data_IF_972101650900
#
_entry.id   IF_972101650900
#
_cell.length_a   1.000
_cell.length_b   1.000
_cell.length_c   1.000
_cell.angle_alpha   90.00
_cell.angle_beta   90.00
_cell.angle_gamma   90.00
#
_symmetry.space_group_name_H-M   'P 1'
#
loop_
_entity.id
_entity.type
_entity.pdbx_description
1 polymer ?
#
# COMPACT_ATOMS: atom_id res chain seq x y z
N UNK A 1 -3.52 10.68 -12.30
CA UNK A 1 -2.53 11.89 -12.36
C UNK A 1 -1.09 10.56 -12.55
N UNK A 2 -1.11 9.99 -11.22
CA UNK A 2 0.11 8.46 -11.39
C UNK A 2 -0.27 8.03 -12.68
N UNK A 3 -0.93 7.38 -13.38
CA UNK A 3 -0.99 6.79 -14.80
C UNK A 3 -0.63 7.46 -15.41
N UNK A 4 -1.11 8.75 -15.79
CA UNK A 4 -0.05 9.75 -16.36
C UNK A 4 1.62 9.68 -16.49
N UNK A 5 2.48 9.61 -15.60
CA UNK A 5 3.21 9.60 -15.05
C UNK A 5 4.27 7.91 -15.87
N UNK A 6 3.63 6.68 -15.34
CA UNK A 6 3.21 5.75 -15.80
C UNK A 6 4.25 5.64 -17.11
N UNK A 7 2.40 5.98 -17.76
CA UNK A 7 2.60 6.22 -19.49
C UNK A 7 3.87 7.01 -19.86
N UNK A 8 4.41 7.85 -19.39
CA UNK A 8 5.82 9.18 -20.00
C UNK A 8 7.39 8.14 -19.59
N UNK A 9 6.93 7.24 -18.22
CA UNK A 9 8.36 6.52 -18.01
C UNK A 9 8.22 5.38 -19.02
N UNK A 10 6.86 4.07 -19.40
CA UNK A 10 7.04 3.65 -20.62
C UNK A 10 7.77 4.33 -22.17
N UNK A 11 7.53 5.39 -22.46
CA UNK A 11 7.93 6.34 -23.19
C UNK A 11 9.50 6.34 -23.42
N UNK A 12 10.08 5.61 -22.05
CA UNK A 12 11.66 6.30 -21.96
C UNK A 12 11.77 7.56 -21.31
N UNK A 13 11.23 8.73 -20.89
CA UNK A 13 10.85 9.76 -20.33
C UNK A 13 11.34 9.57 -19.12
N UNK A 14 12.49 9.61 -18.31
CA UNK A 14 13.25 9.61 -17.09
C UNK A 14 12.77 10.67 -15.99
N UNK A 15 12.91 11.57 -16.60
CA UNK A 15 12.42 13.05 -15.70
C UNK A 15 11.43 12.93 -15.36
N UNK A 16 10.33 12.38 -15.69
CA UNK A 16 9.60 11.90 -14.49
C UNK A 16 9.27 10.77 -13.78
N UNK A 17 10.45 10.32 -13.32
CA UNK A 17 10.66 9.42 -12.65
C UNK A 17 10.53 9.87 -10.63
N UNK A 18 11.34 11.15 -11.12
CA UNK A 18 11.12 11.97 -9.30
C UNK A 18 9.74 12.25 -8.92
N UNK A 19 8.96 12.80 -10.39
CA UNK A 19 7.38 12.90 -9.54
C UNK A 19 6.31 12.11 -9.35
N UNK A 20 6.92 10.74 -9.79
CA UNK A 20 6.24 9.44 -10.20
C UNK A 20 6.91 8.95 -8.20
N UNK A 21 8.05 8.97 -8.23
CA UNK A 21 8.77 8.68 -6.89
C UNK A 21 7.89 9.58 -5.68
N UNK A 22 8.00 10.74 -5.87
CA UNK A 22 7.41 11.91 -4.83
C UNK A 22 5.93 11.44 -4.55
N UNK A 23 5.14 10.94 -5.30
CA UNK A 23 3.59 10.88 -5.53
C UNK A 23 3.21 9.32 -5.11
N UNK A 24 4.45 8.41 -4.41
CA UNK A 24 4.06 7.08 -4.30
C UNK A 24 5.20 6.57 -3.40
N UNK A 25 6.19 7.41 -2.73
CA UNK A 25 7.35 7.01 -1.85
C UNK A 25 6.45 6.27 -0.69
N UNK A 26 6.04 7.43 0.12
CA UNK A 26 5.16 7.42 1.29
C UNK A 26 3.91 6.28 1.70
N UNK A 27 3.55 5.51 0.74
CA UNK A 27 3.05 4.18 0.64
C UNK A 27 3.58 2.94 0.59
N UNK A 28 4.80 3.15 -0.32
CA UNK A 28 5.62 1.99 -0.58
C UNK A 28 6.61 1.85 1.20
N UNK A 29 6.94 3.21 1.16
CA UNK A 29 7.85 2.56 2.64
C UNK A 29 7.03 2.56 3.69
N UNK A 30 5.75 2.79 3.92
CA UNK A 30 4.87 2.51 5.18
C UNK A 30 4.45 0.75 4.82
N UNK A 31 4.65 0.28 3.44
CA UNK A 31 4.02 -1.06 3.21
C UNK A 31 5.62 -1.66 3.75
N UNK A 32 6.92 -1.35 3.44
CA UNK A 32 8.12 -1.81 3.61
C UNK A 32 8.18 -2.39 4.84
N UNK A 33 7.62 -0.93 5.61
CA UNK A 33 8.21 -0.88 6.87
C UNK A 33 7.47 -1.41 7.99
N UNK A 34 6.19 -1.66 7.48
CA UNK A 34 4.93 -2.58 8.11
C UNK A 34 5.84 -4.06 8.09
N UNK A 35 6.42 -4.67 7.01
CA UNK A 35 7.17 -6.02 6.81
C UNK A 35 8.11 -6.15 7.65
N UNK A 36 9.00 -5.28 7.00
CA UNK A 36 10.81 -5.55 7.71
C UNK A 36 11.23 -4.58 8.84
N UNK A 37 10.44 -3.67 9.27
CA UNK A 37 11.14 -2.90 10.13
C UNK A 37 11.42 -1.42 9.06
N UNK A 38 11.51 -0.48 10.16
CA UNK A 38 12.21 1.23 9.61
C UNK A 38 13.77 0.83 8.71
N UNK A 39 14.55 0.05 9.66
CA UNK A 39 16.18 -0.30 9.31
C UNK A 39 16.29 -0.27 7.90
N UNK A 40 15.49 -1.97 7.14
CA UNK A 40 15.28 -2.15 6.04
C UNK A 40 14.26 -1.62 4.95
N UNK A 41 13.20 -0.78 5.54
CA UNK A 41 12.45 -0.29 4.83
C UNK A 41 12.77 0.45 3.50
N UNK A 42 13.64 1.41 3.69
CA UNK A 42 14.36 1.84 2.43
C UNK A 42 15.08 1.39 1.27
N UNK A 43 15.64 -0.18 1.61
CA UNK A 43 16.43 -0.91 0.87
C UNK A 43 15.94 -1.82 0.41
N UNK A 44 14.48 -2.39 0.70
CA UNK A 44 13.86 -2.88 -0.11
C UNK A 44 12.90 -2.18 -0.54
N UNK A 45 12.56 -0.76 -0.24
CA UNK A 45 11.56 0.06 -1.42
C UNK A 45 12.39 0.76 -2.60
N UNK A 46 14.02 0.75 -2.42
CA UNK A 46 14.71 0.79 -3.44
C UNK A 46 14.91 -0.48 -4.66
N UNK A 47 14.70 -1.16 -3.99
CA UNK A 47 14.54 -2.86 -4.60
C UNK A 47 13.38 -2.82 -5.41
N UNK A 48 12.04 -2.58 -4.81
CA UNK A 48 11.23 -2.65 -5.07
C UNK A 48 11.17 -1.73 -6.52
N UNK A 49 11.07 -0.42 -6.52
CA UNK A 49 11.32 0.57 -7.54
C UNK A 49 12.26 0.13 -9.04
N UNK A 50 13.78 0.01 -8.66
CA UNK A 50 14.21 -0.60 -9.74
C UNK A 50 13.69 -2.02 -10.24
N UNK A 51 12.91 -3.18 -9.57
CA UNK A 51 12.23 -3.88 -10.43
C UNK A 51 11.16 -3.65 -10.94
N UNK A 52 10.42 -2.77 -10.12
CA UNK A 52 9.15 -2.16 -11.36
C UNK A 52 9.96 -0.88 -12.61
N UNK A 53 10.89 -0.23 -12.28
CA UNK A 53 11.14 -0.36 -13.48
C UNK A 53 12.07 -0.78 -14.56
N UNK A 54 12.42 -1.81 -14.35
CA UNK A 54 12.88 -2.72 -15.31
C UNK A 54 11.93 -3.63 -15.88
N UNK A 55 10.64 -3.54 -15.18
CA UNK A 55 9.57 -4.42 -15.82
C UNK A 55 7.98 -3.15 -16.15
N UNK A 56 8.83 -2.34 -15.98
CA UNK A 56 7.78 -0.74 -16.40
C UNK A 56 6.95 -1.17 -18.16
N UNK A 57 7.68 -1.99 -18.63
CA UNK A 57 6.62 -2.20 -20.21
C UNK A 57 5.85 -3.14 -19.90
N UNK A 58 5.76 -4.41 -18.89
CA UNK A 58 4.60 -4.82 -18.59
C UNK A 58 3.42 -4.51 -17.59
N UNK A 59 3.52 -3.26 -17.18
CA UNK A 59 2.80 -2.33 -16.48
C UNK A 59 1.25 -1.81 -17.25
N UNK A 60 0.09 -2.95 -17.31
CA UNK A 60 -0.70 -2.52 -18.05
C UNK A 60 -1.39 -0.68 -17.38
N UNK A 61 -1.29 -0.15 -18.08
CA UNK A 61 -1.79 1.38 -17.52
C UNK A 61 -3.44 1.02 -17.04
N UNK A 62 -4.11 0.35 -17.71
CA UNK A 62 -5.62 0.39 -17.36
C UNK A 62 -5.89 -0.65 -15.94
N UNK A 63 -4.51 -0.90 -15.36
CA UNK A 63 -4.83 -1.17 -14.07
C UNK A 63 -4.35 -0.09 -13.10
N UNK A 64 -4.33 0.00 -11.99
CA UNK A 64 -3.72 0.93 -11.11
C UNK A 64 -2.27 0.70 -10.74
N UNK A 65 -1.42 1.75 -11.49
CA UNK A 65 0.02 0.88 -11.43
C UNK A 65 0.68 1.17 -9.66
N UNK A 66 -0.02 2.29 -9.38
CA UNK A 66 0.03 2.11 -7.81
C UNK A 66 0.35 0.73 -6.82
N UNK A 67 -1.05 -0.11 -7.31
CA UNK A 67 -1.01 -1.29 -6.82
C UNK A 67 0.00 -2.31 -7.30
N UNK A 68 0.16 -2.02 -8.38
CA UNK A 68 1.51 -3.04 -9.13
C UNK A 68 2.56 -2.72 -8.44
N UNK A 69 2.62 -1.55 -8.04
CA UNK A 69 4.12 -1.16 -7.16
C UNK A 69 4.06 -1.71 -5.96
N UNK A 70 2.92 -1.59 -5.20
CA UNK A 70 2.80 -1.63 -4.04
C UNK A 70 3.35 -3.20 -3.84
N UNK A 71 2.56 -3.92 -4.71
CA UNK A 71 2.42 -5.75 -5.04
C UNK A 71 4.49 -6.02 -4.95
N UNK A 72 5.17 -5.32 -5.77
CA UNK A 72 6.74 -5.54 -5.68
C UNK A 72 7.25 -5.21 -3.92
N UNK A 73 6.90 -4.05 -3.85
CA UNK A 73 7.22 -3.51 -2.81
C UNK A 73 6.97 -4.61 -1.38
N UNK A 74 5.72 -5.62 -1.47
CA UNK A 74 5.12 -6.87 -0.39
C UNK A 74 6.55 -7.77 -0.99
N UNK A 75 6.37 -8.10 -2.23
CA UNK A 75 7.43 -9.45 -2.77
C UNK A 75 8.58 -9.43 -2.11
N UNK A 76 9.13 -7.80 -2.41
CA UNK A 76 10.55 -8.09 -1.87
C UNK A 76 10.78 -8.07 -0.16
N UNK A 77 9.86 -7.19 0.41
CA UNK A 77 9.78 -7.21 1.85
C UNK A 77 9.34 -9.13 2.18
N UNK A 78 8.96 -9.55 2.02
CA UNK A 78 8.58 -10.97 2.30
C UNK A 78 9.84 -11.98 1.65
N UNK A 79 10.38 -11.50 0.26
CA UNK A 79 12.04 -11.91 0.13
C UNK A 79 12.87 -12.09 0.51
N UNK A 80 12.77 -10.69 1.48
CA UNK A 80 13.61 -9.90 2.64
C UNK A 80 13.60 -10.93 3.74
N UNK A 81 12.67 -10.87 4.27
CA UNK A 81 12.13 -11.60 5.47
C UNK A 81 12.67 -13.06 5.65
N UNK A 82 12.27 -13.93 4.44
CA UNK A 82 12.92 -15.43 3.70
C UNK A 82 14.63 -15.41 3.98
N UNK A 83 15.29 -14.49 3.35
CA UNK A 83 16.36 -14.73 3.66
C UNK A 83 17.10 -14.11 5.16
N UNK A 84 16.40 -13.56 5.82
CA UNK A 84 16.50 -12.81 7.33
C UNK A 84 16.78 -14.44 7.90
N UNK A 85 15.82 -15.43 7.58
CA UNK A 85 15.33 -16.41 8.98
C UNK A 85 14.63 -15.99 9.74
N UNK A 86 13.68 -14.83 9.25
CA UNK A 86 12.55 -14.38 10.27
C UNK A 86 11.26 -14.96 9.55
N UNK A 87 11.33 -16.56 8.88
CA UNK A 87 10.46 -16.85 8.36
C UNK A 87 9.04 -17.35 9.06
N UNK A 88 9.53 -17.90 10.03
CA UNK A 88 8.42 -18.30 11.22
C UNK A 88 6.77 -17.63 11.51
N UNK A 89 6.91 -16.74 10.80
CA UNK A 89 6.38 -15.45 11.51
C UNK A 89 5.15 -15.60 9.94
N UNK A 90 5.22 -15.80 8.72
CA UNK A 90 4.64 -16.07 7.37
C UNK A 90 4.30 -17.16 6.81
N UNK A 91 3.06 -17.80 7.32
CA UNK A 91 1.98 -18.50 6.90
C UNK A 91 0.94 -17.84 6.52
N UNK A 92 0.72 -17.69 5.11
CA UNK A 92 0.19 -17.43 4.49
C UNK A 92 -1.48 -17.38 5.14
N UNK A 93 -2.17 -18.73 5.96
CA UNK A 93 -2.94 -18.67 6.82
C UNK A 93 -3.14 -17.93 7.59
N UNK A 94 -2.17 -17.61 8.32
CA UNK A 94 -2.20 -16.32 9.58
C UNK A 94 -2.26 -14.64 9.13
N UNK A 95 -2.72 -14.23 8.12
CA UNK A 95 -3.10 -12.96 7.66
C UNK A 95 -3.98 -12.03 8.78
N UNK A 96 -4.73 -12.68 9.59
CA UNK A 96 -5.22 -11.74 10.50
C UNK A 96 -4.52 -11.40 11.31
N UNK A 97 -3.92 -12.16 12.12
CA UNK A 97 -2.61 -11.78 13.19
C UNK A 97 -1.46 -11.14 12.95
N UNK A 98 -1.09 -10.62 11.52
CA UNK A 98 -0.24 -9.50 11.00
C UNK A 98 -0.66 -8.27 10.82
N UNK A 99 -2.05 -8.24 10.94
CA UNK A 99 -2.85 -6.94 10.83
C UNK A 99 -2.93 -6.54 12.27
N UNK A 100 -2.58 -7.03 13.48
CA UNK A 100 -2.66 -6.17 14.70
C UNK A 100 -1.14 -5.71 15.86
N UNK A 101 -0.46 -5.64 14.64
CA UNK A 101 0.84 -5.08 15.23
C UNK A 101 0.56 -3.32 16.01
N UNK A 102 0.81 -3.52 17.30
CA UNK A 102 0.76 -1.82 18.06
C UNK A 102 1.57 -1.12 17.33
N UNK A 103 2.71 -1.16 16.44
CA UNK A 103 3.58 -0.48 16.31
C UNK A 103 2.84 0.33 14.58
N UNK A 104 2.42 1.61 15.42
CA UNK A 104 1.48 2.29 14.56
C UNK A 104 2.65 3.67 14.75
N UNK A 105 3.76 3.80 14.10
CA UNK A 105 4.26 4.94 14.46
C UNK A 105 3.56 6.07 13.13
N UNK A 106 3.41 7.22 14.47
CA UNK A 106 2.88 8.33 14.12
C UNK A 106 3.51 9.47 12.26
N UNK A 107 3.80 8.98 11.62
CA UNK A 107 4.08 9.47 10.87
C UNK A 107 3.38 9.82 9.28
N UNK A 108 2.07 9.19 9.56
CA UNK A 108 1.01 9.38 8.59
C UNK A 108 -0.29 9.89 8.36
N UNK A 109 -0.32 11.29 8.87
CA UNK A 109 -1.24 12.16 9.63
C UNK A 109 -2.91 11.53 8.79
N UNK A 110 -2.84 11.48 7.37
CA UNK A 110 -3.99 10.71 7.10
C UNK A 110 -4.44 9.71 7.31
N UNK A 111 -3.52 8.65 7.49
CA UNK A 111 -4.03 7.25 8.05
C UNK A 111 -4.31 7.23 9.64
N UNK A 112 -3.23 8.07 10.22
CA UNK A 112 -3.48 8.45 11.91
C UNK A 112 -4.88 8.97 12.19
N UNK A 113 -5.54 9.59 11.19
CA UNK A 113 -6.60 10.54 11.44
C UNK A 113 -7.83 9.51 11.19
N UNK A 114 -7.47 8.87 10.00
CA UNK A 114 -8.59 7.61 9.61
C UNK A 114 -8.27 6.37 10.66
N UNK A 115 -7.45 5.87 11.15
CA UNK A 115 -7.42 4.95 12.25
C UNK A 115 -8.55 5.59 13.64
N UNK A 116 -8.32 6.39 13.80
CA UNK A 116 -9.62 7.23 14.64
C UNK A 116 -10.71 7.64 14.40
N UNK A 117 -11.06 7.98 13.13
CA UNK A 117 -12.26 8.08 13.03
C UNK A 117 -13.35 6.71 11.94
N UNK A 118 -12.35 5.57 11.98
CA UNK A 118 -13.23 4.86 10.88
C UNK A 118 -13.86 3.82 12.32
N UNK A 119 -13.07 3.29 12.67
CA UNK A 119 -13.32 2.31 14.16
C UNK A 119 -12.40 1.16 13.52
N UNK A 120 -11.49 0.05 13.96
CA UNK A 120 -10.98 -1.28 13.99
C UNK A 120 -11.16 -2.15 12.73
N UNK A 121 -12.42 -2.82 12.24
CA UNK A 121 -12.69 -3.16 11.72
C UNK A 121 -12.89 -2.46 10.59
N UNK A 122 -13.24 -1.21 10.37
CA UNK A 122 -13.49 -0.40 8.91
C UNK A 122 -11.80 0.14 8.70
N UNK A 123 -11.53 0.34 9.66
CA UNK A 123 -10.00 0.84 9.00
C UNK A 123 -9.05 -0.33 8.71
N UNK A 124 -9.44 -1.48 9.05
CA UNK A 124 -8.60 -2.87 8.71
C UNK A 124 -8.29 -2.81 7.00
N UNK A 125 -9.81 -3.02 7.06
CA UNK A 125 -10.19 -3.15 5.43
C UNK A 125 -10.05 -2.06 4.71
N UNK A 126 -9.80 -0.51 5.05
CA UNK A 126 -9.81 0.37 4.14
C UNK A 126 -7.96 -0.05 4.17
N UNK A 127 -7.16 -0.36 5.03
CA UNK A 127 -5.63 -0.58 5.12
C UNK A 127 -5.18 -1.66 4.21
N UNK A 128 -6.28 -2.39 4.30
CA UNK A 128 -6.10 -3.91 3.28
C UNK A 128 -5.69 -3.78 1.76
N UNK A 129 -6.55 -2.59 1.46
CA UNK A 129 -6.96 -2.25 -0.10
C UNK A 129 -5.94 -1.10 -0.24
N UNK A 130 -6.18 -0.26 0.48
CA UNK A 130 -5.52 1.19 -0.07
C UNK A 130 -3.99 0.83 0.30
N UNK A 131 -3.14 0.41 1.46
CA UNK A 131 -1.94 0.29 1.53
C UNK A 131 -1.05 -0.97 0.70
N UNK A 132 -2.08 -2.36 1.32
CA UNK A 132 -1.38 -3.55 1.39
C UNK A 132 -1.58 -3.47 -0.04
N UNK A 133 -2.78 -3.05 -0.82
CA UNK A 133 -3.27 -3.24 -2.19
C UNK A 133 -4.32 -4.73 -2.86
N UNK A 134 -4.59 -5.29 -1.88
CA UNK A 134 -5.21 -6.41 -1.88
C UNK A 134 -6.74 -5.93 -2.49
N UNK A 135 -7.42 -6.33 -3.57
CA UNK A 135 -8.45 -6.81 -4.14
C UNK A 135 -9.67 -6.86 -3.35
N UNK A 136 -10.80 -6.16 -3.48
CA UNK A 136 -11.43 -6.15 -2.92
C UNK A 136 -11.84 -7.90 -2.53
N UNK A 137 -12.12 -8.86 -4.02
CA UNK A 137 -12.33 -10.32 -3.56
C UNK A 137 -11.40 -10.94 -2.73
N UNK A 138 -10.20 -10.50 -2.13
CA UNK A 138 -9.05 -11.12 -1.72
C UNK A 138 -9.44 -10.19 0.32
N UNK A 139 -9.41 -9.16 0.42
CA UNK A 139 -10.23 -8.29 1.36
C UNK A 139 -11.43 -9.19 1.79
N UNK A 140 -12.19 -9.83 1.17
CA UNK A 140 -13.19 -10.51 1.40
C UNK A 140 -13.58 -11.83 1.78
N UNK A 141 -12.22 -12.47 1.57
CA UNK A 141 -11.78 -13.99 1.83
C UNK A 141 -11.31 -13.18 3.09
N UNK A 142 -10.09 -12.62 3.23
CA UNK A 142 -9.65 -12.82 4.56
C UNK A 142 -10.53 -12.23 5.72
N UNK A 143 -11.18 -11.23 5.40
CA UNK A 143 -11.93 -11.20 6.14
C UNK A 143 -13.40 -11.47 7.10
N UNK A 144 -13.77 -12.64 5.75
CA UNK A 144 -14.82 -13.42 6.15
C UNK A 144 -15.92 -12.80 6.08
N UNK A 145 -16.28 -11.88 4.62
CA UNK A 145 -17.69 -10.93 4.65
C UNK A 145 -17.65 -11.38 3.31
N UNK A 146 -19.18 -11.12 2.78
CA UNK A 146 -19.54 -10.83 1.42
C UNK A 146 -18.99 -9.66 0.95
N UNK A 147 -18.62 -10.07 -0.57
CA UNK A 147 -17.76 -9.19 -1.57
C UNK A 147 -18.42 -7.90 -1.59
N UNK A 148 -19.92 -8.13 -1.86
CA UNK A 148 -21.18 -7.08 -1.80
C UNK A 148 -20.79 -6.11 -0.12
N UNK A 149 -20.56 -6.44 0.70
CA UNK A 149 -20.30 -5.98 2.37
C UNK A 149 -19.01 -5.00 1.69
N UNK A 150 -18.31 -5.64 1.47
CA UNK A 150 -16.48 -5.28 1.37
C UNK A 150 -16.85 -3.92 0.52
N UNK A 151 -17.13 -4.08 -0.82
CA UNK A 151 -16.98 -2.93 -2.11
C UNK A 151 -18.05 -1.95 -1.09
N UNK A 152 -19.51 -1.75 -0.56
CA UNK A 152 -20.04 -0.96 -0.28
C UNK A 152 -19.82 0.03 1.06
N UNK A 153 -18.64 -1.05 1.99
CA UNK A 153 -18.08 -0.07 3.16
C UNK A 153 -16.75 0.50 2.50
N UNK A 154 -15.92 -0.46 1.66
CA UNK A 154 -14.57 0.53 0.58
C UNK A 154 -15.25 2.28 0.04
N UNK A 155 -16.37 1.87 -0.65
CA UNK A 155 -16.49 3.11 -1.32
C UNK A 155 -16.56 4.39 -0.09
N UNK A 156 -17.93 4.14 0.76
CA UNK A 156 -17.81 4.43 2.23
C UNK A 156 -16.92 5.34 2.54
N UNK A 157 -15.67 4.30 2.94
CA UNK A 157 -14.46 4.82 4.00
C UNK A 157 -13.79 5.93 2.65
N UNK A 158 -13.74 5.06 1.52
CA UNK A 158 -12.50 6.24 1.27
C UNK A 158 -13.36 7.62 0.52
N UNK A 159 -14.95 7.54 0.61
CA UNK A 159 -15.33 9.22 0.38
C UNK A 159 -14.93 9.82 2.20
N UNK A 160 -15.06 9.42 3.23
CA UNK A 160 -14.31 10.22 4.43
C UNK A 160 -13.34 9.96 4.37
N UNK A 161 -12.33 9.18 3.81
CA UNK A 161 -11.14 9.85 3.69
C UNK A 161 -10.49 10.68 2.77
N UNK A 162 -11.23 10.59 1.95
CA UNK A 162 -11.37 12.03 1.22
C UNK A 162 -12.05 13.26 1.52
N UNK A 163 -12.75 13.01 1.92
CA UNK A 163 -13.38 14.21 2.97
C UNK A 163 -11.83 14.97 3.92
N UNK A 164 -11.90 13.72 4.79
CA UNK A 164 -10.54 14.35 5.83
C UNK A 164 -9.43 14.68 5.37
N UNK A 165 -8.68 13.90 4.21
CA UNK A 165 -7.94 15.09 3.45
C UNK A 165 -8.02 16.00 3.12
N UNK A 166 -9.14 16.52 2.64
CA UNK A 166 -9.41 18.32 2.33
C UNK A 166 -9.55 19.13 3.68
N UNK A 167 -10.33 18.43 4.68
CA UNK A 167 -10.03 19.13 5.90
C UNK A 167 -8.46 19.28 5.99
N UNK A 168 -7.81 18.54 6.39
CA UNK A 168 -6.37 18.71 6.48
C UNK A 168 -5.72 20.05 5.84
N UNK A 169 -6.07 19.74 4.68
CA UNK A 169 -5.34 21.02 3.66
C UNK A 169 -6.29 21.96 3.90
N UNK A 170 -7.46 22.65 4.80
CA UNK A 170 -7.67 23.69 4.86
C UNK A 170 -7.20 24.28 6.20
N UNK A 171 -6.73 22.88 6.83
CA UNK A 171 -6.21 23.35 8.61
C UNK A 171 -4.34 24.13 8.17
N UNK A 172 -3.95 24.15 7.43
CA UNK A 172 -2.63 24.17 6.75
C UNK A 172 -2.61 25.87 5.80
#
# INVERSE_FOLDING_TARGET
KVTSLVFKLKEGRKEYFDEFYAQTSAAAFYLAKKYCGASEAEDVMQEAYLSFLANIHKVDPSCNPVSYLLGIVKSKAVDYLRKSGRTDVFDHTQTSELFVSDNYDEGYPLLDRCKKLFGEEDFTLFELIIVYGYKQKEVAKIMNKPLATVNWRYHRLLSRAKAIFKEMQNED
#
